data_IF_683121628714
#
_entry.id   IF_683121628714
#
_cell.length_a   1.000
_cell.length_b   1.000
_cell.length_c   1.000
_cell.angle_alpha   90.00
_cell.angle_beta   90.00
_cell.angle_gamma   90.00
#
_symmetry.space_group_name_H-M   'P 1'
#
loop_
_entity.id
_entity.type
_entity.pdbx_description
1 polymer ?
#
# COMPACT_ATOMS: atom_id res chain seq x y z
N UNK A 1 2.14 8.02 13.19
CA UNK A 1 1.49 5.98 13.33
C UNK A 1 2.04 5.53 12.55
N UNK A 2 3.34 4.55 12.91
CA UNK A 2 3.97 3.56 12.75
C UNK A 2 3.22 2.02 12.56
N UNK A 3 2.46 2.21 11.06
CA UNK A 3 2.14 1.37 10.75
C UNK A 3 2.84 0.15 9.52
N UNK A 4 2.99 -1.37 10.25
CA UNK A 4 3.38 -2.07 9.47
C UNK A 4 2.84 -3.17 8.46
N UNK A 5 3.16 -3.39 7.80
CA UNK A 5 2.61 -4.41 6.48
C UNK A 5 1.84 -5.13 6.67
N UNK A 6 1.86 -5.83 8.19
CA UNK A 6 0.70 -6.71 8.45
C UNK A 6 -0.48 -6.68 9.18
N UNK A 7 -0.48 -5.00 9.33
CA UNK A 7 -1.43 -4.17 9.83
C UNK A 7 -2.78 -4.34 8.83
N UNK A 8 -2.60 -4.19 7.46
CA UNK A 8 -3.35 -4.35 6.48
C UNK A 8 -3.78 -5.34 6.17
N UNK A 9 -4.91 -4.97 5.93
CA UNK A 9 -5.82 -6.26 5.15
C UNK A 9 -5.36 -6.98 3.44
N UNK A 10 -5.70 -7.37 3.55
CA UNK A 10 -5.79 -8.17 1.92
C UNK A 10 -5.70 -7.25 0.76
N UNK A 11 -6.82 -6.41 0.89
CA UNK A 11 -7.38 -5.12 -0.31
C UNK A 11 -5.86 -4.07 -0.04
N UNK A 12 -6.10 -3.62 1.08
CA UNK A 12 -4.87 -2.99 1.49
C UNK A 12 -3.81 -3.05 0.41
N UNK A 13 -3.13 -4.35 1.04
CA UNK A 13 -1.94 -4.63 0.62
C UNK A 13 -1.73 -4.74 -0.77
N UNK A 14 -2.67 -5.49 -1.59
CA UNK A 14 -3.30 -5.19 -3.07
C UNK A 14 -3.23 -4.49 -3.53
N UNK A 15 -3.67 -3.22 -3.07
CA UNK A 15 -3.75 -1.62 -3.54
C UNK A 15 -2.40 -1.15 -3.44
N UNK A 16 -1.85 -0.91 -2.61
CA UNK A 16 -0.53 -0.81 -2.44
C UNK A 16 0.63 -1.53 -3.28
N UNK A 17 0.44 -2.78 -3.48
CA UNK A 17 0.93 -3.69 -4.37
C UNK A 17 1.02 -3.26 -6.29
N UNK A 18 -0.50 -2.97 -6.52
CA UNK A 18 -1.02 -2.86 -7.87
C UNK A 18 -0.52 -1.29 -7.58
N UNK A 19 -0.53 -0.01 -7.25
CA UNK A 19 -0.08 1.40 -7.40
C UNK A 19 1.40 1.20 -7.47
N UNK A 20 2.07 0.47 -6.78
CA UNK A 20 3.34 0.75 -6.30
C UNK A 20 4.36 -0.27 -7.80
N UNK A 21 3.32 -1.14 -8.47
CA UNK A 21 3.77 -1.71 -9.67
C UNK A 21 3.33 -0.50 -10.95
N UNK A 22 2.41 0.99 -10.43
CA UNK A 22 2.61 1.79 -12.24
C UNK A 22 0.86 1.20 -12.81
N UNK A 23 0.05 0.36 -11.85
CA UNK A 23 -1.35 -0.08 -12.50
C UNK A 23 -1.70 0.82 -12.24
N UNK A 24 -3.23 0.96 -13.22
CA UNK A 24 -4.74 1.70 -12.72
C UNK A 24 -4.95 1.53 -11.18
N UNK A 25 -5.84 2.71 -10.57
CA UNK A 25 -6.40 3.11 -9.79
C UNK A 25 -7.86 2.10 -9.72
N UNK A 26 -8.03 1.85 -10.95
CA UNK A 26 -9.23 1.06 -11.28
C UNK A 26 -9.26 -0.39 -10.94
N UNK A 27 -8.13 -0.68 -10.96
CA UNK A 27 -7.74 -2.21 -10.17
C UNK A 27 -7.99 -2.05 -8.68
N UNK A 28 -7.87 -1.27 -7.94
CA UNK A 28 -8.21 -0.93 -6.46
C UNK A 28 -9.46 -1.20 -5.91
N UNK A 29 -9.76 -1.79 -4.55
CA UNK A 29 -11.15 -1.53 -4.03
C UNK A 29 -11.06 -0.21 -3.44
N UNK A 30 -12.62 0.35 -3.44
CA UNK A 30 -12.58 1.64 -3.19
C UNK A 30 -13.05 1.75 -1.86
N UNK A 31 -12.82 0.73 -0.81
CA UNK A 31 -12.61 1.12 0.43
C UNK A 31 -11.23 0.95 1.18
N UNK A 32 -10.55 0.38 0.72
CA UNK A 32 -9.28 0.30 0.50
C UNK A 32 -7.99 1.61 0.03
N UNK A 33 -8.76 2.10 -0.67
CA UNK A 33 -8.35 3.48 -1.41
C UNK A 33 -8.85 4.57 -0.33
N UNK A 34 -9.09 4.48 -0.25
CA UNK A 34 -10.00 5.50 1.29
C UNK A 34 -9.52 5.05 2.54
N UNK A 35 -9.29 4.41 3.38
CA UNK A 35 -8.40 3.73 4.08
C UNK A 35 -6.89 4.16 4.05
N UNK A 36 -6.50 3.93 2.79
CA UNK A 36 -5.21 4.47 2.68
C UNK A 36 -5.07 5.35 2.18
N UNK A 37 -5.55 6.26 2.26
CA UNK A 37 -5.66 7.88 2.37
C UNK A 37 -5.78 8.73 3.39
N UNK A 38 -7.09 7.98 4.40
CA UNK A 38 -6.82 8.37 5.26
C UNK A 38 -5.41 8.15 6.27
N UNK A 39 -4.90 6.93 6.19
CA UNK A 39 -3.26 6.34 6.49
C UNK A 39 -2.26 7.57 5.84
N UNK A 40 -2.42 8.34 5.21
CA UNK A 40 -1.55 8.88 4.30
C UNK A 40 -0.62 8.02 3.82
N UNK A 41 -0.80 7.29 3.05
CA UNK A 41 0.14 5.66 2.59
C UNK A 41 -0.16 6.55 0.62
N UNK A 42 -1.25 6.73 0.08
CA UNK A 42 -1.44 7.16 -0.94
C UNK A 42 -2.14 8.57 -1.24
N UNK A 43 -1.86 9.34 -2.36
CA UNK A 43 -2.36 11.04 -2.53
C UNK A 43 -3.01 10.42 -3.97
N UNK A 44 -3.86 10.77 -4.39
CA UNK A 44 -4.79 10.88 -5.71
C UNK A 44 -4.63 8.96 -6.11
N UNK A 45 -4.02 8.61 -6.98
CA UNK A 45 -3.57 7.69 -7.74
C UNK A 45 -2.28 7.15 -7.80
N UNK A 46 -1.25 7.86 -6.88
CA UNK A 46 -0.06 7.26 -6.38
C UNK A 46 0.30 7.09 -4.82
N UNK A 47 2.07 6.17 -4.61
CA UNK A 47 1.74 5.75 -3.37
C UNK A 47 2.68 6.88 -2.61
N UNK A 48 2.71 7.41 -1.56
CA UNK A 48 3.58 8.39 -1.21
C UNK A 48 4.76 7.65 -0.61
N UNK A 49 5.93 8.65 0.16
CA UNK A 49 6.87 8.24 0.44
C UNK A 49 6.61 6.49 1.13
N UNK A 50 5.92 6.97 2.47
CA UNK A 50 5.40 6.14 3.43
C UNK A 50 5.10 4.90 2.63
N UNK A 51 3.69 5.04 1.75
CA UNK A 51 3.09 3.66 1.11
C UNK A 51 4.47 2.90 0.24
N UNK A 52 5.41 3.99 -0.37
CA UNK A 52 6.72 3.17 -1.33
C UNK A 52 7.57 2.20 -0.14
N UNK A 53 8.18 2.83 1.47
CA UNK A 53 8.50 2.70 2.32
C UNK A 53 8.09 1.07 3.24
N UNK A 54 6.82 1.59 3.09
CA UNK A 54 6.05 0.26 3.25
C UNK A 54 6.06 -1.27 2.66
N UNK A 55 5.72 -0.90 1.05
CA UNK A 55 6.22 -2.11 0.24
C UNK A 55 7.21 -2.16 0.08
N UNK A 56 8.32 -1.72 0.26
CA UNK A 56 9.48 -2.39 0.22
C UNK A 56 10.34 -3.11 1.60
N UNK A 57 9.40 -2.64 2.69
CA UNK A 57 9.63 -3.15 4.19
C UNK A 57 9.25 -4.40 3.97
N UNK A 58 8.27 -4.69 3.04
CA UNK A 58 7.08 -6.14 2.85
C UNK A 58 8.37 -7.12 2.23
N UNK A 59 8.57 -6.41 1.19
CA UNK A 59 9.50 -7.20 0.06
C UNK A 59 10.49 -7.82 0.77
N UNK A 60 11.42 -6.55 1.67
CA UNK A 60 12.77 -7.44 1.88
C UNK A 60 12.45 -8.29 3.31
N UNK A 61 11.51 -8.60 4.19
CA UNK A 61 10.88 -9.10 5.37
C UNK A 61 10.55 -10.33 4.46
N UNK A 62 10.03 -10.76 3.55
CA UNK A 62 9.72 -11.98 2.65
C UNK A 62 10.71 -12.53 1.84
N UNK A 63 12.00 -11.91 1.59
CA UNK A 63 12.96 -12.67 1.65
C UNK A 63 14.17 -12.96 2.01
N UNK A 64 14.29 -12.24 3.39
CA UNK A 64 15.04 -13.04 4.89
C UNK A 64 14.15 -13.69 5.75
N UNK A 65 13.05 -14.49 5.51
CA UNK A 65 12.35 -15.46 6.05
C UNK A 65 12.45 -16.50 5.11
#
# INVERSE_FOLDING_TARGET
>A
MDISWADLDSDEQRTIAVLGAGLSIELCDPVALQTLRRLGLIIASHLTAAGHNLRRDAVVKSVAD
#
